data_IF_367514281960
#
_entry.id   IF_367514281960
#
_cell.length_a   1.000
_cell.length_b   1.000
_cell.length_c   1.000
_cell.angle_alpha   90.00
_cell.angle_beta   90.00
_cell.angle_gamma   90.00
#
_symmetry.space_group_name_H-M   'P 1'
#
loop_
_entity.id
_entity.type
_entity.pdbx_description
1 polymer ?
#
# COMPACT_ATOMS: atom_id res chain seq x y z
N UNK A 1 22.91 18.61 7.24
CA UNK A 1 21.89 17.52 7.20
C UNK A 1 22.72 15.96 6.84
N UNK A 2 22.31 15.04 7.84
CA UNK A 2 23.19 13.88 7.52
C UNK A 2 22.55 12.88 6.54
N UNK A 3 22.74 11.83 6.59
CA UNK A 3 21.84 11.27 5.54
C UNK A 3 20.44 10.26 6.12
N UNK A 4 20.44 10.45 7.24
CA UNK A 4 19.64 9.86 7.97
C UNK A 4 17.94 11.17 8.68
N UNK A 5 18.91 12.71 7.97
CA UNK A 5 18.33 14.00 8.36
C UNK A 5 16.99 13.50 6.73
N UNK A 6 17.90 13.44 5.75
CA UNK A 6 17.16 12.94 4.46
C UNK A 6 16.27 12.42 4.00
N UNK A 7 16.04 11.28 4.38
CA UNK A 7 15.03 10.43 4.30
C UNK A 7 14.10 10.61 5.53
N UNK A 8 14.01 11.01 6.80
CA UNK A 8 12.90 11.02 7.51
C UNK A 8 12.27 12.63 6.63
N UNK A 9 13.20 13.49 6.39
CA UNK A 9 12.45 14.39 5.73
C UNK A 9 11.66 14.52 4.08
N UNK A 10 12.27 13.53 3.69
CA UNK A 10 11.47 12.58 2.56
C UNK A 10 9.93 12.42 2.57
N UNK A 11 10.41 11.20 3.65
CA UNK A 11 8.56 10.55 4.04
C UNK A 11 7.89 11.66 4.67
N UNK A 12 8.01 12.40 5.23
CA UNK A 12 7.28 13.74 5.61
C UNK A 12 6.78 14.25 4.37
N UNK A 13 7.40 14.75 3.57
CA UNK A 13 7.08 15.78 2.33
C UNK A 13 6.03 14.39 1.34
N UNK A 14 6.79 13.57 1.22
CA UNK A 14 5.68 12.29 0.46
C UNK A 14 4.65 12.22 1.35
N UNK A 15 4.42 11.88 2.34
CA UNK A 15 3.27 12.24 3.14
C UNK A 15 2.38 13.40 3.51
N UNK A 16 3.01 14.45 3.37
CA UNK A 16 2.40 15.57 3.08
C UNK A 16 1.56 15.94 2.14
N UNK A 17 2.27 15.39 0.68
CA UNK A 17 1.67 14.95 -0.59
C UNK A 17 0.78 14.43 -0.77
N UNK A 18 0.83 13.29 0.04
CA UNK A 18 -0.31 11.87 -0.37
C UNK A 18 -1.53 12.76 0.55
N UNK A 19 -1.33 13.14 1.51
CA UNK A 19 -2.36 14.14 2.91
C UNK A 19 -3.38 14.66 1.95
N UNK A 20 -2.34 15.96 1.13
CA UNK A 20 -2.74 17.12 0.22
C UNK A 20 -3.62 16.62 -0.57
N UNK A 21 -3.12 15.53 -1.58
CA UNK A 21 -3.91 14.94 -2.89
C UNK A 21 -5.24 14.16 -2.10
N UNK A 22 -5.06 13.42 -0.61
CA UNK A 22 -6.58 12.86 0.02
C UNK A 22 -7.13 13.74 0.28
N UNK A 23 -7.08 14.82 0.30
CA UNK A 23 -7.78 15.98 1.09
C UNK A 23 -8.29 16.80 -0.49
N UNK A 24 -7.55 17.04 -1.38
CA UNK A 24 -8.26 18.09 -2.39
C UNK A 24 -9.19 17.46 -3.18
N UNK A 25 -8.96 15.31 -3.35
CA UNK A 25 -9.80 15.27 -4.21
C UNK A 25 -11.58 14.37 -3.46
N UNK A 26 -11.85 15.00 -2.20
CA UNK A 26 -12.90 15.28 -1.40
C UNK A 26 -13.89 15.99 -1.71
N UNK A 27 -13.89 17.24 -2.18
CA UNK A 27 -14.55 18.28 -2.93
C UNK A 27 -15.45 17.35 -4.39
N UNK A 28 -16.54 17.41 -4.64
CA UNK A 28 -17.31 17.03 -5.54
C UNK A 28 -17.10 17.84 -7.03
N UNK A 29 -15.98 17.16 -8.31
CA UNK A 29 -15.69 18.44 -9.43
C UNK A 29 -14.57 18.43 -9.37
N UNK A 30 -13.84 18.14 -8.12
CA UNK A 30 -12.02 18.65 -8.11
C UNK A 30 -11.38 18.30 -9.23
N UNK A 31 -10.70 19.32 -9.83
CA UNK A 31 -9.33 18.76 -10.66
C UNK A 31 -8.68 17.44 -10.09
N UNK A 32 -8.35 17.24 -9.30
CA UNK A 32 -7.96 16.16 -8.85
C UNK A 32 -8.02 14.78 -8.87
N UNK A 33 -9.30 14.65 -8.50
CA UNK A 33 -10.40 13.45 -9.18
C UNK A 33 -9.75 13.11 -11.16
N UNK A 34 -9.93 14.28 -11.72
CA UNK A 34 -9.27 13.78 -12.88
C UNK A 34 -8.36 13.49 -13.18
N UNK A 35 -6.90 14.32 -12.68
CA UNK A 35 -5.45 13.97 -12.89
C UNK A 35 -5.25 12.72 -12.68
N UNK A 36 -5.94 11.94 -11.91
CA UNK A 36 -5.51 10.53 -10.83
C UNK A 36 -6.89 9.61 -12.06
N UNK A 37 -7.63 10.24 -12.48
CA UNK A 37 -8.27 9.19 -13.83
C UNK A 37 -9.52 8.54 -12.77
N UNK A 38 -10.25 9.42 -11.59
CA UNK A 38 -11.27 8.95 -11.22
C UNK A 38 -12.55 10.17 -11.63
N UNK A 39 -13.26 9.18 -12.04
CA UNK A 39 -14.96 9.87 -12.69
C UNK A 39 -14.95 11.32 -11.59
N UNK A 40 -15.71 12.47 -12.29
CA UNK A 40 -15.62 13.83 -11.16
C UNK A 40 -16.60 13.24 -10.33
N UNK A 41 -18.04 12.77 -10.95
CA UNK A 41 -19.15 12.34 -10.29
C UNK A 41 -18.87 10.74 -9.13
N UNK A 42 -17.91 10.45 -9.56
CA UNK A 42 -17.39 8.98 -9.16
C UNK A 42 -17.14 9.26 -7.24
N UNK A 43 -18.10 9.74 -6.40
CA UNK A 43 -17.99 9.98 -5.00
C UNK A 43 -17.29 8.80 -3.87
N UNK A 44 -17.96 7.72 -4.28
CA UNK A 44 -17.29 6.46 -3.69
C UNK A 44 -16.02 5.93 -3.90
N UNK A 45 -15.80 6.14 -5.24
CA UNK A 45 -14.30 5.75 -5.67
C UNK A 45 -13.24 7.20 -4.87
N UNK A 46 -13.94 8.34 -5.20
CA UNK A 46 -12.95 9.65 -4.79
C UNK A 46 -12.82 9.15 -3.18
N UNK A 47 -13.85 8.72 -2.65
CA UNK A 47 -13.45 8.54 -0.75
C UNK A 47 -12.72 7.86 -0.23
N UNK A 48 -13.25 6.77 -1.46
CA UNK A 48 -11.79 5.25 -1.21
C UNK A 48 -10.45 5.64 -1.33
N UNK A 49 -10.36 6.23 -2.76
CA UNK A 49 -9.00 6.48 -2.53
C UNK A 49 -8.63 7.23 -1.98
N UNK A 50 -8.83 8.31 -1.45
CA UNK A 50 -8.58 9.67 -0.20
C UNK A 50 -8.63 9.01 0.68
N UNK A 51 -9.31 7.70 1.77
CA UNK A 51 -9.08 6.93 2.49
C UNK A 51 -7.41 6.26 2.42
N UNK A 52 -7.02 5.53 1.59
CA UNK A 52 -6.32 4.68 1.01
C UNK A 52 -5.02 6.26 0.71
N UNK A 53 -4.72 7.11 0.07
CA UNK A 53 -3.88 7.80 -0.04
C UNK A 53 -3.36 8.41 1.86
N UNK A 54 -4.58 8.90 2.33
CA UNK A 54 -4.70 9.54 3.81
C UNK A 54 -3.89 8.61 4.72
N UNK A 55 -4.10 7.35 4.76
CA UNK A 55 -4.34 6.63 5.53
C UNK A 55 -2.31 5.67 4.92
N UNK A 56 -1.92 5.90 3.92
CA UNK A 56 -0.54 5.87 3.62
C UNK A 56 0.22 6.71 4.22
N UNK A 57 -0.08 8.22 4.02
CA UNK A 57 0.30 9.01 3.97
C UNK A 57 0.59 9.34 5.65
N UNK A 58 -0.42 8.95 6.34
CA UNK A 58 -0.32 8.88 8.05
C UNK A 58 0.59 8.00 8.18
N UNK A 59 0.70 6.69 7.98
CA UNK A 59 2.10 5.35 7.99
C UNK A 59 3.00 6.13 7.48
N UNK A 60 3.38 7.13 6.82
CA UNK A 60 4.87 7.29 6.37
C UNK A 60 5.20 8.70 7.67
N UNK A 61 4.60 9.07 7.90
CA UNK A 61 4.34 10.13 8.91
C UNK A 61 4.60 9.19 10.51
N UNK A 62 4.43 8.31 10.36
CA UNK A 62 4.69 7.31 11.38
C UNK A 62 5.95 6.63 11.41
N UNK A 63 5.95 6.03 10.51
CA UNK A 63 7.82 5.62 10.14
C UNK A 63 9.03 7.05 10.09
N UNK A 64 8.29 8.14 9.82
CA UNK A 64 9.29 9.45 9.87
C UNK A 64 9.29 9.70 11.51
N UNK A 65 8.41 9.11 12.27
CA UNK A 65 8.62 9.58 13.56
C UNK A 65 9.45 8.45 14.50
N UNK A 66 9.23 7.29 14.04
CA UNK A 66 9.84 6.26 14.57
C UNK A 66 11.36 6.02 14.52
N UNK A 67 11.96 6.72 12.99
CA UNK A 67 13.48 6.67 13.11
C UNK A 67 13.67 7.91 13.68
N UNK A 68 12.65 9.04 13.87
CA UNK A 68 13.36 10.38 14.20
C UNK A 68 13.67 10.02 16.26
N UNK A 69 12.37 9.39 16.63
CA UNK A 69 12.50 8.24 17.77
C UNK A 69 13.67 7.31 18.31
N UNK A 70 14.65 7.16 17.01
CA UNK A 70 15.71 5.94 17.48
C UNK A 70 14.84 4.46 17.58
N UNK A 71 13.73 4.61 17.03
CA UNK A 71 13.16 3.00 16.82
C UNK A 71 14.23 1.93 16.41
N UNK A 72 14.22 0.98 16.36
CA UNK A 72 15.59 0.03 15.98
C UNK A 72 14.63 -0.68 14.74
N UNK A 73 16.07 -0.43 13.56
CA UNK A 73 15.74 -0.59 12.00
C UNK A 73 15.06 -2.07 12.24
N UNK A 74 15.09 -3.09 12.73
CA UNK A 74 14.57 -4.46 12.81
C UNK A 74 12.90 -4.11 12.97
N UNK A 75 12.58 -3.52 14.09
CA UNK A 75 11.03 -2.90 14.60
C UNK A 75 10.81 -2.19 13.66
N UNK A 76 11.14 -1.46 13.04
CA UNK A 76 10.60 -0.40 11.23
C UNK A 76 10.07 -1.55 10.60
N UNK A 77 11.32 -2.17 9.79
CA UNK A 77 10.93 -3.26 9.29
C UNK A 77 9.81 -4.08 9.37
N UNK A 78 9.90 -4.30 10.50
CA UNK A 78 8.61 -6.09 10.70
C UNK A 78 7.93 -4.97 11.19
N UNK A 79 7.03 -3.99 11.43
CA UNK A 79 6.43 -3.26 11.56
C UNK A 79 5.77 -2.57 10.14
N UNK A 80 6.95 -1.99 9.47
CA UNK A 80 6.50 -2.31 8.11
C UNK A 80 5.61 -3.02 7.06
N UNK A 81 6.61 -4.15 7.42
CA UNK A 81 5.74 -5.56 6.97
C UNK A 81 4.67 -5.61 7.05
N UNK A 82 4.25 -5.95 8.58
CA UNK A 82 3.27 -6.52 9.54
C UNK A 82 2.06 -5.16 9.03
N UNK A 83 1.95 -3.81 8.68
CA UNK A 83 1.56 -3.15 8.41
C UNK A 83 1.02 -3.66 6.71
N UNK A 84 1.94 -3.55 5.90
CA UNK A 84 1.82 -3.90 4.44
C UNK A 84 1.20 -4.95 4.69
N UNK A 85 1.94 -6.32 4.54
CA UNK A 85 0.94 -7.66 4.60
C UNK A 85 -0.57 -7.70 4.91
N UNK A 86 -1.19 -6.98 6.80
CA UNK A 86 -2.23 -6.59 7.47
C UNK A 86 -3.37 -5.86 6.00
N UNK A 87 -2.97 -4.82 5.92
CA UNK A 87 -4.03 -3.89 4.83
C UNK A 87 -3.77 -4.13 3.37
N UNK A 88 -2.88 -4.82 3.06
CA UNK A 88 -2.73 -5.76 1.16
C UNK A 88 -4.20 -7.14 1.46
N UNK A 89 -3.70 -7.42 3.00
CA UNK A 89 -5.17 -8.51 2.77
C UNK A 89 -6.21 -7.98 2.96
N UNK A 90 -6.43 -7.13 3.85
CA UNK A 90 -7.93 -6.12 4.05
C UNK A 90 -8.49 -5.67 2.51
N UNK A 91 -7.53 -5.07 2.09
CA UNK A 91 -8.05 -4.29 1.05
C UNK A 91 -8.19 -5.40 -0.10
N UNK A 92 -7.96 -6.60 -0.24
CA UNK A 92 -7.98 -7.84 -1.60
C UNK A 92 -9.28 -8.15 -0.62
N UNK A 93 -9.32 -8.27 0.17
CA UNK A 93 -10.54 -8.80 1.20
C UNK A 93 -11.76 -7.86 0.88
N UNK A 94 -11.97 -6.83 0.80
CA UNK A 94 -13.02 -5.52 0.76
C UNK A 94 -13.41 -5.59 -0.76
N UNK A 95 -12.40 -5.96 -2.05
CA UNK A 95 -12.48 -6.05 -2.99
C UNK A 95 -13.04 -7.64 -3.38
N UNK A 96 -13.10 -8.67 -2.63
CA UNK A 96 -13.59 -9.93 -3.15
C UNK A 96 -14.69 -10.04 -2.47
N UNK A 97 -14.84 -9.48 -1.57
CA UNK A 97 -15.79 -10.07 -0.42
C UNK A 97 -17.40 -9.25 0.19
N UNK A 98 -16.80 -7.70 -0.12
CA UNK A 98 -17.16 -6.24 -0.36
C UNK A 98 -17.38 -5.93 -1.38
N UNK A 99 -16.89 -6.39 -2.59
CA UNK A 99 -17.29 -6.06 -3.86
C UNK A 99 -16.95 -4.30 -3.60
N UNK A 100 -15.98 -3.86 -3.21
CA UNK A 100 -15.29 -2.42 -3.24
C UNK A 100 -14.76 -2.50 -5.01
N UNK A 101 -15.12 -2.27 -5.92
CA UNK A 101 -14.51 -2.40 -7.13
C UNK A 101 -12.98 -1.13 -7.54
N UNK A 102 -14.43 -0.28 -6.53
CA UNK A 102 -13.62 1.18 -6.58
C UNK A 102 -12.03 1.38 -6.23
N UNK A 103 -11.85 0.29 -5.42
CA UNK A 103 -10.46 0.27 -4.41
C UNK A 103 -9.18 0.03 -5.82
N UNK A 104 -9.79 -0.84 -7.08
CA UNK A 104 -8.95 -0.71 -8.09
C UNK A 104 -8.41 0.02 -9.32
N UNK A 105 -7.34 -0.06 -9.68
CA UNK A 105 -6.69 1.75 -10.13
C UNK A 105 -7.35 0.96 -11.53
N UNK A 106 -7.52 -0.25 -12.29
CA UNK A 106 -8.04 -0.84 -13.21
C UNK A 106 -9.24 0.02 -13.43
N UNK A 107 -10.16 0.47 -14.17
CA UNK A 107 -10.73 0.84 -14.70
C UNK A 107 -12.37 0.02 -15.33
N UNK A 108 -13.00 0.07 -14.92
CA UNK A 108 -14.58 -0.88 -15.86
C UNK A 108 -14.43 -2.27 -15.34
N UNK A 109 -13.66 -3.02 -14.03
CA UNK A 109 -13.71 -4.35 -13.97
C UNK A 109 -14.72 -4.61 -13.69
N UNK A 110 -15.25 -6.11 -14.22
CA UNK A 110 -16.07 -6.77 -13.75
C UNK A 110 -15.97 -7.49 -12.50
N UNK A 111 -17.20 -8.21 -11.93
CA UNK A 111 -17.35 -8.71 -10.68
C UNK A 111 -16.47 -9.63 -10.58
N UNK A 112 -16.06 -11.18 -11.53
CA UNK A 112 -15.35 -11.60 -11.55
C UNK A 112 -14.07 -11.42 -11.47
N UNK A 113 -13.29 -10.59 -12.25
CA UNK A 113 -11.94 -10.42 -12.32
C UNK A 113 -11.95 -9.22 -11.09
N UNK A 114 -12.57 -8.89 -10.48
CA UNK A 114 -12.47 -7.97 -9.34
C UNK A 114 -12.16 -9.11 -8.05
N UNK A 115 -12.96 -10.53 -7.65
CA UNK A 115 -12.65 -11.23 -7.45
C UNK A 115 -11.70 -12.02 -7.39
N UNK A 116 -10.98 -11.82 -8.22
CA UNK A 116 -9.67 -12.47 -8.84
C UNK A 116 -8.68 -11.99 -8.49
N UNK A 117 -8.79 -10.09 -8.84
CA UNK A 117 -7.51 -9.87 -7.94
C UNK A 117 -7.52 -9.29 -6.60
N UNK A 118 -8.75 -9.17 -6.30
CA UNK A 118 -8.58 -9.29 -4.66
C UNK A 118 -8.26 -10.36 -4.03
N UNK A 119 -8.47 -11.56 -4.58
CA UNK A 119 -8.11 -12.97 -4.02
C UNK A 119 -6.45 -12.93 -4.06
N UNK A 120 -5.92 -12.81 -5.38
CA UNK A 120 -4.72 -12.26 -5.23
C UNK A 120 -3.65 -11.52 -4.45
N UNK A 121 -4.95 -10.07 -4.37
CA UNK A 121 -3.95 -9.22 -3.23
C UNK A 121 -3.86 -9.78 -1.73
N UNK A 122 -5.03 -10.92 -1.63
CA UNK A 122 -5.15 -11.05 -0.17
C UNK A 122 -3.76 -11.96 -0.43
N UNK A 123 -3.53 -12.88 -1.38
CA UNK A 123 -2.27 -13.79 -1.40
C UNK A 123 -1.00 -13.19 -1.09
N UNK A 124 -0.90 -12.31 -1.90
CA UNK A 124 0.07 -11.17 -1.76
C UNK A 124 0.66 -10.59 -0.52
N UNK A 125 -0.20 -9.84 0.20
CA UNK A 125 -0.41 -9.98 1.85
C UNK A 125 -0.09 -10.92 2.66
N UNK A 126 -0.34 -12.20 2.07
CA UNK A 126 0.37 -13.65 2.77
C UNK A 126 1.79 -14.04 2.64
N UNK A 127 1.79 -13.49 1.30
CA UNK A 127 3.48 -13.83 0.81
C UNK A 127 4.29 -12.44 1.66
N UNK A 128 4.05 -11.37 1.76
CA UNK A 128 4.83 -10.58 2.54
C UNK A 128 4.90 -11.29 4.33
N UNK A 129 4.52 -12.15 5.00
CA UNK A 129 4.92 -13.20 5.94
C UNK A 129 6.34 -13.66 6.29
N UNK A 130 6.44 -14.14 4.61
CA UNK A 130 8.19 -14.96 4.53
C UNK A 130 9.40 -13.60 4.50
N UNK A 131 9.28 -12.35 4.35
CA UNK A 131 10.13 -11.62 4.71
C UNK A 131 9.93 -11.22 5.90
N UNK A 132 8.79 -10.78 6.26
CA UNK A 132 8.66 -10.16 7.99
C UNK A 132 9.17 -11.14 8.95
N UNK A 133 8.77 -13.09 8.71
CA UNK A 133 9.68 -13.82 9.06
C UNK A 133 11.19 -13.84 9.28
N UNK A 134 11.82 -13.44 8.11
CA UNK A 134 13.09 -13.20 7.67
C UNK A 134 14.08 -12.14 9.25
N UNK A 135 12.84 -10.83 8.73
CA UNK A 135 13.53 -9.59 9.94
C UNK A 135 13.38 -10.10 11.21
N UNK A 136 11.94 -10.75 11.64
CA UNK A 136 11.95 -11.09 13.24
C UNK A 136 12.91 -12.19 13.52
N UNK A 137 13.28 -13.26 12.26
CA UNK A 137 14.56 -14.24 12.99
C UNK A 137 15.53 -13.36 13.03
N UNK A 138 16.02 -12.61 12.22
CA UNK A 138 17.30 -11.71 12.12
C UNK A 138 18.24 -12.63 11.12
N UNK A 139 17.65 -12.91 9.83
CA UNK A 139 18.07 -13.36 8.51
C UNK A 139 18.98 -12.10 8.37
N UNK A 140 20.30 -12.70 7.92
CA UNK A 140 20.98 -11.84 7.22
C UNK A 140 20.76 -11.16 5.75
N UNK A 141 21.45 -10.00 4.93
CA UNK A 141 21.09 -9.66 4.02
C UNK A 141 21.09 -10.48 2.73
N UNK A 142 21.03 -11.07 2.59
CA UNK A 142 21.27 -12.20 1.36
C UNK A 142 19.85 -12.49 1.19
N UNK A 143 19.76 -13.46 2.83
CA UNK A 143 18.09 -14.13 2.60
C UNK A 143 17.29 -12.97 2.48
N UNK A 144 17.60 -11.73 2.79
CA UNK A 144 16.65 -10.66 2.78
C UNK A 144 16.26 -10.36 1.67
N UNK A 145 17.00 -10.23 1.04
CA UNK A 145 17.08 -9.83 -0.42
C UNK A 145 16.61 -10.59 -1.52
N UNK A 146 17.41 -12.06 -1.31
CA UNK A 146 16.21 -13.67 -1.98
C UNK A 146 14.99 -13.52 -1.84
N UNK A 147 14.60 -13.36 -0.40
CA UNK A 147 13.04 -13.51 0.43
C UNK A 147 12.37 -12.65 -0.73
N UNK A 148 12.75 -10.96 -0.12
CA UNK A 148 12.19 -9.78 -1.19
C UNK A 148 11.84 -9.45 -2.66
N UNK A 149 12.78 -10.26 -3.31
CA UNK A 149 12.54 -10.74 -4.68
C UNK A 149 11.59 -11.49 -5.19
N UNK A 150 11.74 -12.68 -4.37
CA UNK A 150 10.87 -13.82 -4.37
C UNK A 150 9.89 -13.58 -4.64
N UNK A 151 9.54 -12.37 -3.15
CA UNK A 151 8.40 -12.20 -3.20
C UNK A 151 7.43 -11.38 -4.05
N UNK A 152 8.09 -10.17 -4.71
CA UNK A 152 8.09 -9.59 -5.73
C UNK A 152 7.65 -9.92 -7.09
N UNK A 153 8.35 -11.16 -7.22
CA UNK A 153 7.64 -12.19 -8.39
C UNK A 153 6.56 -12.91 -8.34
N UNK A 154 6.69 -13.57 -7.83
CA UNK A 154 5.45 -14.21 -7.25
C UNK A 154 4.29 -13.25 -7.11
N UNK A 155 4.13 -11.85 -6.28
CA UNK A 155 3.27 -11.22 -6.32
C UNK A 155 2.77 -10.62 -7.81
N UNK A 156 3.53 -10.28 -8.78
CA UNK A 156 3.37 -9.90 -10.10
C UNK A 156 2.82 -10.99 -10.95
N UNK A 157 2.98 -12.55 -10.75
CA UNK A 157 2.49 -13.75 -11.10
C UNK A 157 1.22 -13.29 -10.93
N UNK A 158 1.10 -13.39 -9.68
CA UNK A 158 -0.24 -13.57 -8.83
C UNK A 158 -1.50 -12.79 -9.63
N UNK A 159 -0.99 -11.45 -9.56
CA UNK A 159 -1.44 -10.50 -10.35
C UNK A 159 -1.92 -10.42 -11.82
N UNK A 160 -0.97 -10.95 -12.58
CA UNK A 160 -0.83 -11.48 -13.53
C UNK A 160 -2.00 -12.56 -14.44
N UNK A 161 -2.03 -13.38 -13.37
CA UNK A 161 -2.87 -14.83 -13.61
C UNK A 161 -4.60 -14.55 -13.09
N UNK A 162 -4.62 -13.54 -12.45
CA UNK A 162 -6.13 -12.60 -11.54
C UNK A 162 -6.72 -11.95 -12.75
N UNK A 163 -5.51 -11.37 -13.85
CA UNK A 163 -5.90 -11.15 -15.19
C UNK A 163 -6.61 -11.92 -16.33
N UNK A 164 -6.10 -12.72 -16.05
CA UNK A 164 -6.85 -14.09 -16.81
C UNK A 164 -7.97 -14.58 -16.96
#
# INVERSE_FOLDING_TARGET
MTSADLGSALLVAIAGALLFVALASLPAGSRVRRAYGTHPDDDDAARANAAVLAATGAFLLALAAATRFGVSDRLVAAGTLAVAAAGVVLLGWLVRYRDRRELLTTPNVDRERARRLGGAAMLVGGLLVVPLAAVLLGAGDRTMAVSTVAVAVLSTLLVAFAYR
#
